data_IF_746114220923
#
_entry.id   IF_746114220923
#
_cell.length_a   1.000
_cell.length_b   1.000
_cell.length_c   1.000
_cell.angle_alpha   90.00
_cell.angle_beta   90.00
_cell.angle_gamma   90.00
#
_symmetry.space_group_name_H-M   'P 1'
#
loop_
_entity.id
_entity.type
_entity.pdbx_description
1 polymer ?
#
# COMPACT_ATOMS: atom_id res chain seq x y z
N UNK A 1 -42.06 56.19 -21.57
CA UNK A 1 -41.34 55.48 -21.67
C UNK A 1 -41.75 53.89 -21.54
N UNK A 2 -41.20 53.20 -22.17
CA UNK A 2 -41.66 51.70 -21.53
C UNK A 2 -40.31 50.85 -21.61
N UNK A 3 -39.79 50.92 -20.62
CA UNK A 3 -38.63 49.73 -20.64
C UNK A 3 -39.12 48.92 -20.33
N UNK A 4 -38.82 47.58 -21.47
CA UNK A 4 -38.97 46.06 -21.98
C UNK A 4 -37.78 45.56 -21.04
N UNK A 5 -38.38 44.84 -19.68
CA UNK A 5 -37.52 44.31 -19.10
C UNK A 5 -37.07 42.75 -19.86
N UNK A 6 -35.82 42.59 -20.59
CA UNK A 6 -35.54 41.62 -21.16
C UNK A 6 -34.68 40.24 -20.14
N UNK A 7 -35.44 39.31 -19.88
CA UNK A 7 -35.15 38.04 -18.84
C UNK A 7 -34.06 37.67 -19.72
N UNK A 8 -32.83 37.78 -18.88
CA UNK A 8 -31.38 36.83 -20.01
C UNK A 8 -31.31 35.70 -19.00
N UNK A 9 -31.74 34.29 -19.47
CA UNK A 9 -32.22 33.38 -19.39
C UNK A 9 -30.25 32.36 -19.49
N UNK A 10 -29.97 32.79 -18.31
CA UNK A 10 -27.80 32.27 -18.63
C UNK A 10 -28.54 30.68 -18.39
N UNK A 11 -27.97 29.85 -19.40
CA UNK A 11 -27.77 28.48 -19.49
C UNK A 11 -26.40 28.05 -18.73
N UNK A 12 -26.57 27.70 -18.17
CA UNK A 12 -25.20 27.27 -17.02
C UNK A 12 -25.11 25.96 -17.37
N UNK A 13 -24.25 25.72 -18.50
CA UNK A 13 -23.32 24.04 -18.92
C UNK A 13 -22.97 24.22 -17.77
N UNK A 14 -23.32 23.05 -17.04
CA UNK A 14 -22.13 22.23 -15.82
C UNK A 14 -21.53 21.17 -16.61
N UNK A 15 -20.13 21.41 -16.64
CA UNK A 15 -19.46 20.40 -17.75
C UNK A 15 -19.96 18.83 -16.48
N UNK A 16 -20.28 18.04 -17.48
CA UNK A 16 -19.90 16.69 -16.86
C UNK A 16 -19.32 16.19 -16.65
N UNK A 17 -18.63 16.09 -15.08
CA UNK A 17 -17.42 15.13 -15.44
C UNK A 17 -17.55 13.88 -15.59
N UNK A 18 -17.20 13.19 -16.42
CA UNK A 18 -17.62 11.57 -17.02
C UNK A 18 -16.48 11.06 -16.12
N UNK A 19 -16.69 9.99 -15.04
CA UNK A 19 -15.13 10.11 -13.90
C UNK A 19 -14.83 8.42 -14.75
N UNK A 20 -13.75 8.19 -15.07
CA UNK A 20 -13.40 7.44 -16.23
C UNK A 20 -13.24 5.98 -15.26
N UNK A 21 -13.31 5.05 -15.12
CA UNK A 21 -12.84 3.91 -14.56
C UNK A 21 -10.91 3.90 -14.42
N UNK A 22 -11.00 3.67 -13.05
CA UNK A 22 -9.59 3.57 -12.40
C UNK A 22 -8.98 2.79 -12.41
N UNK A 23 -7.38 2.39 -12.57
CA UNK A 23 -6.73 1.27 -12.05
C UNK A 23 -5.49 1.74 -11.68
N UNK A 24 -5.53 1.25 -10.43
CA UNK A 24 -3.85 1.30 -9.73
C UNK A 24 -3.17 0.08 -9.75
N UNK A 25 -1.75 0.46 -9.85
CA UNK A 25 -1.04 -0.69 -10.21
C UNK A 25 -0.03 -0.67 -9.60
N UNK A 26 0.54 -1.60 -8.48
CA UNK A 26 1.25 -1.99 -7.59
C UNK A 26 1.90 -2.61 -7.74
N UNK A 27 3.25 -2.34 -7.68
CA UNK A 27 4.93 -3.47 -7.70
C UNK A 27 5.71 -3.48 -6.55
N UNK A 28 5.66 -5.04 -6.44
CA UNK A 28 5.95 -5.45 -4.84
C UNK A 28 7.37 -5.69 -4.93
N UNK A 29 8.26 -6.26 -3.33
CA UNK A 29 9.28 -6.73 -3.48
C UNK A 29 10.32 -5.83 -4.05
N UNK A 30 10.55 -4.67 -3.45
CA UNK A 30 11.49 -3.59 -3.72
C UNK A 30 12.50 -3.49 -2.95
N UNK A 31 13.63 -3.68 -3.14
CA UNK A 31 14.78 -3.32 -2.61
C UNK A 31 15.85 -4.08 -2.38
N UNK A 32 15.70 -5.31 -2.99
CA UNK A 32 16.69 -6.69 -2.73
C UNK A 32 17.55 -6.38 -3.59
N UNK A 33 17.40 -5.47 -4.43
CA UNK A 33 18.57 -5.85 -5.95
C UNK A 33 18.94 -4.64 -6.62
N UNK A 34 20.08 -4.31 -7.04
CA UNK A 34 20.08 -3.11 -7.97
C UNK A 34 19.58 -3.21 -9.06
N UNK A 35 19.14 -3.79 -9.35
CA UNK A 35 18.13 -3.73 -10.57
C UNK A 35 16.50 -3.47 -10.46
N UNK A 36 16.54 -3.50 -9.17
CA UNK A 36 15.11 -2.98 -8.86
C UNK A 36 14.96 -1.11 -9.31
N UNK A 37 16.28 -0.79 -9.15
CA UNK A 37 16.50 1.23 -9.55
C UNK A 37 15.76 1.25 -11.06
N UNK A 38 15.79 0.09 -11.94
CA UNK A 38 15.57 0.48 -13.19
C UNK A 38 14.32 0.79 -13.72
N UNK A 39 13.58 0.23 -12.58
CA UNK A 39 11.66 0.34 -12.65
C UNK A 39 11.66 1.64 -12.16
N UNK A 40 12.21 2.66 -11.78
CA UNK A 40 11.98 3.96 -11.47
C UNK A 40 11.64 4.57 -12.68
N UNK A 41 12.16 4.15 -13.80
CA UNK A 41 11.74 5.13 -15.04
C UNK A 41 10.53 4.40 -15.72
N UNK A 42 9.86 3.32 -15.05
CA UNK A 42 8.38 2.82 -15.79
C UNK A 42 7.94 4.27 -16.30
N UNK A 43 6.94 4.34 -17.17
CA UNK A 43 5.76 5.00 -17.76
C UNK A 43 4.64 5.34 -16.69
N UNK A 44 4.03 6.73 -16.81
CA UNK A 44 2.12 6.18 -16.01
C UNK A 44 2.75 6.42 -14.36
N UNK A 45 1.75 6.66 -14.07
CA UNK A 45 1.10 5.90 -12.21
C UNK A 45 1.51 5.11 -11.86
N UNK A 46 2.89 4.45 -11.43
CA UNK A 46 2.86 3.15 -10.87
C UNK A 46 3.35 3.86 -9.13
N UNK A 47 2.26 2.93 -8.08
CA UNK A 47 2.52 2.81 -7.18
C UNK A 47 3.71 1.76 -6.78
N UNK A 48 4.52 1.44 -5.68
CA UNK A 48 6.07 0.51 -5.17
C UNK A 48 5.76 0.29 -3.98
N UNK A 49 5.49 -0.58 -3.98
CA UNK A 49 6.19 -1.24 -2.53
C UNK A 49 7.51 -1.82 -2.09
N UNK A 50 8.33 -1.26 -1.25
CA UNK A 50 9.18 -1.45 -0.87
C UNK A 50 9.53 -2.35 0.45
N UNK A 51 10.03 -3.31 0.41
CA UNK A 51 10.99 -4.08 1.53
C UNK A 51 11.80 -3.20 2.61
N UNK A 52 11.36 -3.42 3.79
CA UNK A 52 12.31 -2.84 4.92
C UNK A 52 13.30 -2.57 4.64
N UNK A 53 14.77 -2.68 5.07
CA UNK A 53 15.58 -3.50 5.66
C UNK A 53 16.55 -4.02 4.46
N UNK A 54 16.49 -3.90 3.48
CA UNK A 54 16.89 -4.51 2.03
C UNK A 54 17.64 -3.42 1.62
N UNK A 55 18.75 -3.91 1.05
CA UNK A 55 20.66 -3.17 0.48
C UNK A 55 19.61 -1.89 -0.28
N UNK A 56 18.80 -2.06 -1.28
CA UNK A 56 18.35 -1.15 -1.76
C UNK A 56 17.57 -0.04 -1.30
N UNK A 57 16.47 -0.43 -0.27
CA UNK A 57 15.29 0.20 0.27
C UNK A 57 15.33 1.67 0.12
N UNK A 58 16.00 1.67 1.23
CA UNK A 58 16.28 3.51 1.59
C UNK A 58 16.85 4.72 0.32
N UNK A 59 17.70 3.68 -0.29
CA UNK A 59 18.21 4.73 -1.67
C UNK A 59 16.99 4.44 -2.90
N UNK A 60 16.03 3.77 -2.62
CA UNK A 60 15.11 3.46 -3.52
C UNK A 60 14.20 4.19 -3.04
N UNK A 61 14.30 4.58 -2.39
CA UNK A 61 12.80 5.35 -1.53
C UNK A 61 12.86 7.04 -2.08
N UNK A 62 14.31 7.57 -1.84
CA UNK A 62 14.91 8.57 -1.42
C UNK A 62 14.77 9.16 -3.63
N UNK A 63 14.89 8.53 -3.85
CA UNK A 63 14.90 8.33 -5.46
C UNK A 63 13.36 8.13 -6.14
N UNK A 64 12.84 8.12 -5.77
CA UNK A 64 11.33 7.50 -6.16
C UNK A 64 10.33 8.71 -5.65
N UNK A 65 10.78 9.06 -4.08
CA UNK A 65 10.20 10.20 -3.92
C UNK A 65 10.54 11.48 -4.47
N UNK A 66 11.53 11.95 -5.46
CA UNK A 66 11.92 12.67 -6.32
C UNK A 66 10.75 12.77 -7.46
N UNK A 67 9.77 11.55 -7.39
CA UNK A 67 9.28 11.44 -8.68
C UNK A 67 7.59 11.55 -8.71
N UNK A 68 6.66 11.50 -9.11
CA UNK A 68 5.44 11.65 -8.58
C UNK A 68 4.77 10.45 -8.74
N UNK A 69 5.63 9.14 -8.25
CA UNK A 69 5.53 7.93 -7.86
C UNK A 69 4.77 7.55 -6.39
N UNK A 70 4.12 7.07 -6.42
CA UNK A 70 3.12 6.75 -4.43
C UNK A 70 4.42 5.60 -4.32
N UNK A 71 4.42 5.26 -2.72
CA UNK A 71 5.62 4.70 -2.18
C UNK A 71 4.55 3.90 -1.06
N UNK A 72 5.22 2.66 -0.77
CA UNK A 72 4.19 1.54 0.16
C UNK A 72 5.71 1.26 0.90
N UNK A 73 4.90 0.84 2.65
CA UNK A 73 6.17 -0.19 2.77
C UNK A 73 5.19 -1.34 2.67
N UNK A 74 6.38 -1.87 2.19
CA UNK A 74 6.23 -4.05 1.80
C UNK A 74 6.30 -4.53 3.10
N UNK A 75 5.55 -4.33 4.59
CA UNK A 75 5.98 -4.76 5.25
C UNK A 75 6.03 -6.63 5.30
N UNK A 76 6.80 -7.24 5.80
CA UNK A 76 6.77 -8.79 5.86
C UNK A 76 6.22 -9.08 7.07
N UNK A 77 5.23 -10.27 6.69
CA UNK A 77 4.25 -10.95 7.80
C UNK A 77 4.38 -12.26 7.35
N UNK A 78 4.60 -12.35 8.70
CA UNK A 78 4.28 -14.58 9.21
C UNK A 78 3.63 -15.02 7.94
N UNK A 79 3.75 -15.93 7.51
CA UNK A 79 2.71 -17.20 6.50
C UNK A 79 2.56 -18.45 6.86
N UNK A 80 1.55 -18.94 6.63
CA UNK A 80 1.55 -20.61 6.78
C UNK A 80 2.53 -21.23 6.59
N UNK A 81 3.13 -21.44 5.02
CA UNK A 81 4.57 -21.75 4.85
C UNK A 81 5.44 -21.66 5.30
N UNK A 82 5.96 -22.47 6.29
CA UNK A 82 7.28 -21.73 6.81
C UNK A 82 8.59 -21.85 6.36
N UNK A 83 8.84 -23.04 4.95
CA UNK A 83 9.63 -23.40 3.92
C UNK A 83 10.43 -21.59 3.83
N UNK A 84 9.36 -20.53 3.56
CA UNK A 84 10.24 -19.63 3.19
C UNK A 84 10.49 -18.54 3.96
N UNK A 85 11.71 -17.72 4.10
CA UNK A 85 12.26 -16.39 4.76
C UNK A 85 11.40 -15.88 4.38
N UNK A 86 10.84 -14.86 5.60
CA UNK A 86 9.93 -13.71 5.92
C UNK A 86 11.07 -12.43 5.65
N UNK A 87 12.42 -12.24 5.78
CA UNK A 87 13.10 -11.23 5.74
C UNK A 87 12.74 -10.64 6.86
N UNK A 88 13.59 -9.26 6.61
CA UNK A 88 13.89 -8.70 7.94
C UNK A 88 12.79 -7.57 8.27
N UNK A 89 12.60 -7.55 9.90
CA UNK A 89 11.30 -6.64 10.08
C UNK A 89 10.28 -6.98 10.14
N UNK A 90 10.01 -8.25 10.23
CA UNK A 90 8.99 -9.70 9.64
C UNK A 90 7.76 -9.12 10.81
N UNK A 91 6.65 -9.39 11.22
CA UNK A 91 5.62 -9.05 11.75
C UNK A 91 4.88 -10.79 11.69
N UNK A 92 5.22 -11.21 13.05
CA UNK A 92 5.02 -12.79 13.91
C UNK A 92 3.56 -12.82 14.97
N UNK A 93 3.20 -13.75 14.74
CA UNK A 93 1.96 -13.94 15.54
C UNK A 93 2.68 -14.42 17.34
N UNK A 94 3.56 -14.36 17.26
CA UNK A 94 4.23 -14.85 18.22
C UNK A 94 5.22 -13.37 19.42
N UNK A 95 4.80 -12.08 18.50
CA UNK A 95 5.04 -10.98 19.05
C UNK A 95 4.04 -10.19 20.03
N UNK A 96 4.68 -10.05 20.91
CA UNK A 96 3.63 -8.63 22.11
C UNK A 96 3.15 -7.32 20.96
N UNK A 97 2.37 -7.15 21.40
CA UNK A 97 1.79 -5.75 21.05
C UNK A 97 3.31 -4.67 20.66
N UNK A 98 3.95 -4.54 21.82
CA UNK A 98 4.80 -3.90 22.02
C UNK A 98 6.28 -4.06 20.73
N UNK A 99 5.94 -5.44 20.50
CA UNK A 99 7.28 -5.41 19.82
C UNK A 99 6.82 -5.58 18.30
N UNK A 100 5.14 -6.07 18.46
CA UNK A 100 5.16 -5.69 16.89
C UNK A 100 5.12 -4.66 16.76
N UNK A 101 4.86 -3.30 17.42
CA UNK A 101 4.18 -2.20 16.97
C UNK A 101 5.99 -1.06 16.88
N UNK A 102 6.99 -1.78 17.91
CA UNK A 102 7.88 -1.49 17.69
C UNK A 102 8.53 -1.34 16.26
N UNK A 103 8.80 -2.87 15.95
CA UNK A 103 9.13 -3.54 14.92
C UNK A 103 8.61 -2.90 13.68
N UNK A 104 7.42 -2.70 13.35
CA UNK A 104 6.29 -1.70 12.49
C UNK A 104 7.05 0.01 12.74
N UNK A 105 6.95 0.13 14.00
CA UNK A 105 7.59 1.89 13.92
C UNK A 105 9.10 1.86 13.10
N UNK A 106 9.93 1.11 13.59
CA UNK A 106 11.17 0.75 12.77
C UNK A 106 11.46 1.37 11.25
N UNK A 107 10.46 -0.41 11.65
CA UNK A 107 10.15 -0.14 9.48
C UNK A 107 10.00 1.20 8.82
N UNK A 108 8.34 1.75 9.41
CA UNK A 108 8.48 2.70 8.89
C UNK A 108 8.89 4.41 9.12
N UNK A 109 9.90 4.54 10.09
CA UNK A 109 11.04 5.02 10.36
C UNK A 109 11.93 4.86 9.11
N UNK A 110 12.58 3.99 8.89
CA UNK A 110 13.18 3.69 7.44
C UNK A 110 13.00 4.12 6.25
N UNK A 111 11.48 4.15 6.19
CA UNK A 111 10.85 4.65 5.24
C UNK A 111 9.53 5.61 4.90
N UNK A 112 10.36 6.88 5.66
CA UNK A 112 9.62 8.10 6.10
C UNK A 112 8.41 8.78 4.20
N UNK A 113 8.65 8.63 3.68
CA UNK A 113 8.03 8.80 2.28
C UNK A 113 6.93 8.02 2.14
N UNK A 114 6.64 6.93 2.74
CA UNK A 114 5.35 6.09 2.45
C UNK A 114 4.13 6.75 2.93
N UNK A 115 2.92 6.43 1.94
CA UNK A 115 1.72 6.76 2.20
C UNK A 115 0.58 5.62 2.40
N UNK A 116 1.35 4.22 2.28
CA UNK A 116 0.38 3.13 2.86
C UNK A 116 1.84 2.17 3.45
N UNK A 117 0.93 0.69 4.33
CA UNK A 117 1.51 -0.15 4.02
C UNK A 117 0.90 -1.81 3.39
N UNK A 118 1.53 -2.18 2.99
CA UNK A 118 1.06 -3.42 2.18
C UNK A 118 1.83 -4.73 2.52
N UNK A 119 1.22 -6.18 2.81
CA UNK A 119 1.89 -7.27 3.27
C UNK A 119 2.45 -7.76 2.19
N UNK A 120 3.93 -8.15 2.71
CA UNK A 120 4.49 -9.23 1.73
C UNK A 120 4.70 -10.61 2.46
N UNK A 121 3.43 -11.31 1.70
CA UNK A 121 3.26 -12.43 2.04
C UNK A 121 2.02 -12.46 3.20
N UNK A 122 2.64 -13.42 4.30
CA UNK A 122 1.08 -12.47 5.52
C UNK A 122 -0.12 -13.59 5.52
N UNK A 123 0.01 -14.40 4.72
CA UNK A 123 -1.39 -15.72 5.19
C UNK A 123 -1.08 -15.97 6.04
N UNK A 124 -0.84 -16.46 7.30
CA UNK A 124 -1.24 -16.54 8.59
C UNK A 124 -1.00 -15.35 9.13
N UNK A 125 -0.30 -13.86 9.90
CA UNK A 125 -0.70 -12.92 10.63
C UNK A 125 -1.56 -12.46 9.46
N UNK A 126 -2.27 -12.24 8.78
CA UNK A 126 -3.29 -11.45 8.63
C UNK A 126 -4.82 -12.15 8.49
N UNK A 127 -4.91 -13.54 9.03
CA UNK A 127 -6.09 -14.14 9.33
C UNK A 127 -6.46 -13.67 10.94
N UNK A 128 -5.16 -13.00 11.31
CA UNK A 128 -5.33 -13.21 13.19
C UNK A 128 -5.85 -11.24 13.20
N UNK A 129 -6.92 -11.37 14.14
CA UNK A 129 -7.58 -10.21 14.01
C UNK A 129 -7.00 -9.21 15.33
N UNK A 130 -5.91 -9.95 16.48
CA UNK A 130 -5.14 -8.91 17.57
C UNK A 130 -4.00 -8.34 16.84
N UNK A 131 -3.03 -8.74 15.92
CA UNK A 131 -1.88 -8.83 15.21
C UNK A 131 -2.27 -7.54 14.21
N UNK A 132 -3.87 -7.61 13.64
CA UNK A 132 -3.89 -6.90 12.97
C UNK A 132 -4.69 -5.37 13.45
N UNK A 133 -5.47 -5.96 14.69
CA UNK A 133 -5.60 -4.67 15.04
C UNK A 133 -4.22 -3.62 15.70
N UNK A 134 -3.34 -4.22 16.35
CA UNK A 134 -2.01 -3.20 16.44
C UNK A 134 -1.37 -2.97 15.43
N UNK A 135 -1.64 -3.32 14.19
CA UNK A 135 -1.06 -3.00 13.10
C UNK A 135 -1.86 -1.43 12.38
N UNK A 136 -3.39 -1.76 12.56
CA UNK A 136 -4.04 -0.52 12.12
C UNK A 136 -4.20 0.62 13.10
N UNK A 137 -3.89 0.20 14.59
CA UNK A 137 -3.83 1.25 15.35
C UNK A 137 -2.43 2.25 15.28
N UNK A 138 -1.24 2.11 14.80
CA UNK A 138 -0.14 2.49 13.91
C UNK A 138 -0.43 3.00 12.58
N UNK A 139 -1.41 2.22 11.78
CA UNK A 139 -1.38 2.85 10.80
C UNK A 139 -2.69 4.17 10.79
N UNK A 140 -3.41 3.97 11.66
CA UNK A 140 -4.09 5.19 12.05
C UNK A 140 -3.75 6.60 12.85
N UNK A 141 -2.62 6.29 13.65
CA UNK A 141 -1.95 7.38 14.15
C UNK A 141 -1.06 7.62 13.21
N UNK A 142 -0.59 7.30 12.13
CA UNK A 142 0.13 7.91 11.17
C UNK A 142 -0.41 8.37 10.14
N UNK A 143 -1.68 8.02 9.65
CA UNK A 143 -2.29 8.81 9.25
C UNK A 143 -2.04 8.15 7.46
N UNK A 144 -2.00 6.67 7.82
CA UNK A 144 -1.10 5.66 6.11
C UNK A 144 -2.54 4.42 5.94
N UNK A 145 -2.65 4.45 5.10
CA UNK A 145 -3.95 3.83 4.50
C UNK A 145 -3.13 1.88 4.69
N UNK A 146 -3.89 0.75 4.09
CA UNK A 146 -3.67 -0.02 4.34
C UNK A 146 -4.30 -1.55 3.16
N UNK A 147 -2.85 -1.43 2.08
CA UNK A 147 -3.50 -2.47 0.90
C UNK A 147 -2.95 -4.16 1.18
N UNK A 148 -4.25 -4.75 1.22
CA UNK A 148 -4.20 -6.03 1.48
C UNK A 148 -3.84 -6.89 0.10
N UNK A 149 -2.57 -7.28 -0.33
CA UNK A 149 -2.64 -8.36 -1.17
C UNK A 149 -2.91 -9.46 -1.04
N UNK A 150 -3.85 -9.81 -0.25
CA UNK A 150 -4.98 -10.95 -0.12
C UNK A 150 -4.12 -12.20 -0.63
N UNK A 151 -3.27 -12.78 0.39
CA UNK A 151 -2.30 -13.49 0.08
C UNK A 151 -3.31 -15.19 0.59
N UNK A 152 -4.25 -14.83 1.36
CA UNK A 152 -5.18 -15.70 1.87
C UNK A 152 -6.60 -15.16 1.52
N UNK A 153 -7.44 -16.33 1.27
CA UNK A 153 -9.12 -15.85 1.46
C UNK A 153 -9.72 -15.40 2.48
N UNK A 154 -8.99 -16.06 3.85
CA UNK A 154 -9.23 -16.05 5.28
C UNK A 154 -8.87 -14.71 5.76
N UNK A 155 -8.34 -13.51 5.35
CA UNK A 155 -7.56 -11.85 5.29
C UNK A 155 -8.47 -11.13 6.37
N UNK A 156 -8.25 -11.56 7.79
CA UNK A 156 -9.00 -10.09 8.35
C UNK A 156 -9.00 -8.76 8.16
N UNK A 157 -7.72 -8.33 7.62
CA UNK A 157 -6.98 -7.10 7.60
C UNK A 157 -7.63 -6.16 6.95
N UNK A 158 -8.80 -6.33 6.08
CA UNK A 158 -9.49 -5.36 5.68
C UNK A 158 -10.58 -5.13 6.61
N UNK A 159 -11.51 -6.25 7.24
CA UNK A 159 -12.16 -6.12 8.24
C UNK A 159 -11.83 -5.27 9.46
N UNK A 160 -10.71 -5.18 9.81
CA UNK A 160 -10.11 -4.69 11.29
C UNK A 160 -9.60 -3.19 10.69
N UNK A 161 -9.01 -3.15 9.66
CA UNK A 161 -9.03 -1.93 9.17
C UNK A 161 -10.13 -0.88 9.05
N UNK A 162 -11.22 -1.40 8.26
CA UNK A 162 -12.85 -1.06 8.33
C UNK A 162 -12.77 -0.38 10.20
N UNK A 163 -13.00 -1.31 11.14
CA UNK A 163 -13.11 -0.96 12.29
C UNK A 163 -12.37 -0.02 13.36
N UNK A 164 -11.23 0.25 12.67
CA UNK A 164 -9.90 1.03 13.20
C UNK A 164 -10.58 2.48 12.58
N UNK A 165 -11.59 2.44 11.46
CA UNK A 165 -11.42 3.96 10.60
C UNK A 165 -9.91 4.31 9.59
N UNK A 166 -9.07 2.79 9.39
CA UNK A 166 -7.96 3.19 8.66
C UNK A 166 -8.38 2.90 6.75
N UNK A 167 -8.13 3.85 6.22
CA UNK A 167 -8.69 3.71 4.61
C UNK A 167 -7.59 2.13 3.84
N UNK A 168 -8.34 1.81 3.53
CA UNK A 168 -7.87 0.10 2.62
C UNK A 168 -8.47 -0.01 1.57
N UNK A 169 -7.65 -1.04 0.45
CA UNK A 169 -8.05 -1.28 -0.57
C UNK A 169 -7.53 -2.85 -0.27
N UNK A 170 -8.14 -3.95 -0.83
CA UNK A 170 -7.57 -4.87 -1.38
C UNK A 170 -7.07 -5.43 -2.92
N UNK A 171 -5.99 -5.98 -3.09
CA UNK A 171 -5.41 -6.59 -4.47
C UNK A 171 -7.24 -7.43 -5.32
N UNK A 172 -7.01 -6.60 -6.55
CA UNK A 172 -8.15 -7.94 -7.33
C UNK A 172 -7.67 -8.53 -8.36
N UNK A 173 -6.04 -8.55 -8.83
CA UNK A 173 -5.95 -9.19 -9.52
C UNK A 173 -4.65 -9.37 -9.61
N UNK A 174 -3.77 -10.61 -9.74
CA UNK A 174 -2.39 -10.74 -9.55
C UNK A 174 -1.70 -10.71 -11.10
N UNK A 175 -1.05 -10.39 -11.15
CA UNK A 175 -0.43 -10.18 -12.75
C UNK A 175 0.66 -11.11 -13.30
N UNK A 176 1.75 -11.55 -12.19
CA UNK A 176 2.79 -11.97 -12.77
C UNK A 176 3.06 -13.47 -12.00
N UNK A 177 1.74 -13.94 -11.30
CA UNK A 177 2.07 -15.18 -10.03
C UNK A 177 2.31 -16.46 -11.65
N UNK A 178 2.68 -16.27 -13.01
CA UNK A 178 3.10 -17.19 -14.07
C UNK A 178 4.00 -16.92 -14.34
N UNK A 179 4.85 -17.58 -14.22
CA UNK A 179 6.21 -16.69 -15.02
C UNK A 179 6.71 -18.09 -16.19
N UNK A 180 5.36 -17.06 -17.39
CA UNK A 180 5.93 -18.42 -18.91
C UNK A 180 7.28 -17.85 -19.14
N UNK A 181 8.13 -18.63 -19.34
CA UNK A 181 9.77 -18.13 -20.60
C UNK A 181 9.65 -18.09 -21.48
N UNK A 182 9.63 -16.56 -21.43
CA UNK A 182 10.07 -16.32 -23.18
C UNK A 182 11.08 -16.69 -23.65
#
# INVERSE_FOLDING_TARGET
MNLKTGLLLAVCCLPLFCQAKQIAIVIDDIGNHQRDLEILNLPGQVTFSILPHTPYSQIFAERASRTHKELLLHVPMQALDKSKALGPGALTDTMSKSELQTTLGHALASLPQVKGVNNHMGSELTQLTEPMKWTMEILKKRGLYFLDSRTTSRSEAQNVANLYGVANVSRHVFLDNNVTQS
#
